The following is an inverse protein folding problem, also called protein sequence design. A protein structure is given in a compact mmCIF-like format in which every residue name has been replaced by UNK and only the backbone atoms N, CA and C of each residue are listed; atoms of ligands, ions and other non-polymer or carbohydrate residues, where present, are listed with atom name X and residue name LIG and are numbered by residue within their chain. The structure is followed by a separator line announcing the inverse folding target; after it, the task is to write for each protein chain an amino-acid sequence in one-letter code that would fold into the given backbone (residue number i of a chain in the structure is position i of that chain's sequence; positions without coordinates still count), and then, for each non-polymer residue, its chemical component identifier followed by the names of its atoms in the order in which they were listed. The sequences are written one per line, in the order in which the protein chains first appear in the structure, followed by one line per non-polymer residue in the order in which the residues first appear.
data_IF_592087157891
#
_entry.id   IF_592087157891
#
_cell.length_a   1.000
_cell.length_b   1.000
_cell.length_c   1.000
_cell.angle_alpha   90.00
_cell.angle_beta   90.00
_cell.angle_gamma   90.00
#
_symmetry.space_group_name_H-M   'P 1'
#
loop_
_entity.id
_entity.type
_entity.pdbx_description
1 polymer ?
#
# COMPACT_ATOMS: atom_id res chain seq x y z
N UNK A 1 -6.40 -24.22 13.89
CA UNK A 1 -7.68 -22.96 13.20
C UNK A 1 -8.64 -23.54 12.85
N UNK A 2 -10.46 -22.73 13.97
CA UNK A 2 -11.54 -23.07 12.99
C UNK A 2 -11.77 -22.76 11.83
N UNK A 3 -12.69 -22.83 11.26
CA UNK A 3 -12.65 -22.75 9.58
C UNK A 3 -13.67 -21.22 9.74
N UNK A 4 -14.29 -21.02 10.74
CA UNK A 4 -14.57 -19.57 10.78
C UNK A 4 -13.42 -18.30 11.01
N UNK A 5 -12.71 -18.50 11.83
CA UNK A 5 -11.73 -17.91 11.76
C UNK A 5 -10.66 -17.36 10.49
N UNK A 6 -10.63 -18.81 9.68
CA UNK A 6 -10.17 -18.82 8.64
C UNK A 6 -10.78 -18.12 7.63
N UNK A 7 -12.70 -17.82 7.50
CA UNK A 7 -13.11 -17.22 6.03
C UNK A 7 -12.93 -15.75 6.78
N UNK A 8 -12.70 -15.03 8.10
CA UNK A 8 -13.11 -14.17 8.49
C UNK A 8 -11.82 -12.83 8.49
N UNK A 9 -10.48 -14.15 7.96
CA UNK A 9 -8.97 -13.76 7.95
C UNK A 9 -9.21 -13.55 5.93
N UNK A 10 -9.31 -14.63 5.79
CA UNK A 10 -9.53 -14.87 4.15
C UNK A 10 -10.29 -13.76 3.48
N UNK A 11 -11.85 -13.57 4.10
CA UNK A 11 -12.39 -12.00 3.83
C UNK A 11 -11.81 -11.00 3.69
N UNK A 12 -10.93 -10.77 4.94
CA UNK A 12 -10.52 -9.25 5.26
C UNK A 12 -9.24 -9.24 4.69
N UNK A 13 -8.60 -10.19 3.60
CA UNK A 13 -7.66 -9.92 2.36
C UNK A 13 -7.97 -9.30 1.31
N UNK A 14 -6.99 -8.14 0.49
CA UNK A 14 -7.98 -7.83 -0.68
C UNK A 14 -7.77 -8.46 -2.08
N UNK A 15 -8.32 -8.02 -2.63
CA UNK A 15 -8.08 -8.67 -4.25
C UNK A 15 -6.59 -8.83 -4.67
N UNK A 16 -6.05 -10.17 -4.70
CA UNK A 16 -4.70 -10.21 -5.22
C UNK A 16 -3.68 -10.06 -4.29
N UNK A 17 -4.02 -10.02 -2.92
CA UNK A 17 -2.97 -9.87 -1.92
C UNK A 17 -2.67 -11.66 -1.31
N UNK A 18 -1.51 -11.30 -0.84
CA UNK A 18 -0.68 -13.01 -1.10
C UNK A 18 -1.84 -13.70 0.13
N UNK A 19 -1.95 -14.72 0.05
CA UNK A 19 -2.73 -15.47 1.63
C UNK A 19 -1.06 -15.69 1.95
N UNK A 20 -1.63 -15.71 3.78
CA UNK A 20 -0.39 -15.95 4.67
C UNK A 20 -0.50 -17.53 4.39
N UNK A 21 0.70 -18.29 5.00
CA UNK A 21 1.08 -19.22 5.10
C UNK A 21 0.13 -20.07 6.15
N UNK A 22 0.30 -19.55 7.19
CA UNK A 22 -0.47 -20.73 7.86
C UNK A 22 -2.17 -20.81 7.14
N UNK A 23 -2.75 -19.58 6.44
CA UNK A 23 -4.10 -19.89 5.78
C UNK A 23 -4.14 -21.00 4.67
N UNK A 24 -2.80 -20.94 4.24
CA UNK A 24 -2.58 -21.65 2.65
C UNK A 24 -2.43 -23.32 3.37
N UNK A 25 -1.82 -23.77 4.31
CA UNK A 25 -1.71 -24.88 5.27
C UNK A 25 -3.22 -25.54 5.66
N UNK A 26 -4.26 -24.27 6.25
CA UNK A 26 -4.99 -24.68 6.37
C UNK A 26 -6.35 -25.00 5.08
N UNK A 27 -5.98 -24.21 4.02
CA UNK A 27 -7.06 -24.49 2.94
C UNK A 27 -6.09 -26.00 2.18
N UNK A 28 -4.99 -26.11 2.72
CA UNK A 28 -4.71 -27.83 2.06
C UNK A 28 -4.67 -29.19 2.53
N UNK A 29 -5.10 -28.76 3.75
CA UNK A 29 -6.00 -29.73 4.83
C UNK A 29 -7.22 -29.99 5.02
N UNK A 30 -7.77 -28.65 5.00
CA UNK A 30 -9.80 -28.76 4.98
C UNK A 30 -10.09 -28.78 3.22
N UNK A 31 -11.07 -29.42 2.99
CA UNK A 31 -11.54 -29.51 1.95
C UNK A 31 -12.79 -29.04 2.00
N UNK A 32 -13.40 -28.39 2.50
CA UNK A 32 -14.70 -27.66 3.10
C UNK A 32 -13.98 -26.19 2.61
N UNK A 33 -13.09 -25.99 3.65
CA UNK A 33 -12.38 -24.35 3.09
C UNK A 33 -12.60 -24.20 1.74
N UNK A 34 -11.38 -25.16 1.46
CA UNK A 34 -10.60 -25.29 -0.36
C UNK A 34 -11.66 -24.98 -1.08
N UNK A 35 -13.20 -26.03 -0.83
CA UNK A 35 -14.16 -25.41 -1.88
C UNK A 35 -15.06 -24.24 -1.70
N UNK A 36 -14.82 -23.67 -0.63
CA UNK A 36 -16.10 -22.62 -0.55
C UNK A 36 -15.09 -21.64 -1.26
N UNK A 37 -13.44 -21.25 -0.99
CA UNK A 37 -12.59 -20.50 -1.87
C UNK A 37 -12.22 -20.66 -2.97
N UNK A 38 -12.42 -21.78 -3.92
CA UNK A 38 -12.29 -22.04 -5.59
C UNK A 38 -13.97 -21.23 -5.63
N UNK A 39 -15.14 -21.39 -4.97
CA UNK A 39 -16.63 -21.31 -5.17
C UNK A 39 -16.18 -19.77 -5.46
N UNK A 40 -16.10 -19.24 -4.45
CA UNK A 40 -15.83 -17.41 -4.63
C UNK A 40 -15.18 -17.02 -5.66
N UNK A 41 -13.92 -17.73 -5.82
CA UNK A 41 -13.13 -17.28 -6.83
C UNK A 41 -13.67 -17.53 -8.51
N UNK A 42 -14.37 -18.89 -8.62
CA UNK A 42 -15.33 -19.04 -9.49
C UNK A 42 -16.51 -17.58 -9.65
N UNK A 43 -16.95 -17.51 -8.96
CA UNK A 43 -18.27 -16.67 -9.15
C UNK A 43 -17.48 -15.07 -9.20
N UNK A 44 -16.09 -14.91 -8.75
CA UNK A 44 -15.56 -13.60 -9.20
C UNK A 44 -15.61 -13.56 -10.24
N UNK A 45 -14.68 -14.60 -10.70
CA UNK A 45 -14.16 -14.97 -12.50
C UNK A 45 -15.84 -14.36 -13.19
N UNK A 46 -16.60 -14.94 -13.47
CA UNK A 46 -17.94 -15.14 -14.05
C UNK A 46 -18.16 -13.39 -13.47
N UNK A 47 -18.74 -12.60 -13.05
CA UNK A 47 -18.70 -11.31 -12.86
C UNK A 47 -17.46 -10.54 -13.67
N UNK A 48 -16.35 -10.94 -13.42
CA UNK A 48 -15.54 -10.23 -13.93
C UNK A 48 -14.93 -9.97 -15.20
N UNK A 49 -15.59 -11.47 -16.14
CA UNK A 49 -15.77 -11.58 -17.52
C UNK A 49 -16.05 -11.11 -18.21
N UNK A 50 -17.33 -10.55 -18.37
CA UNK A 50 -18.42 -9.41 -19.18
C UNK A 50 -17.50 -8.52 -18.51
N UNK A 51 -16.92 -7.88 -17.94
CA UNK A 51 -16.22 -6.46 -17.66
C UNK A 51 -14.48 -6.80 -18.40
N UNK A 52 -14.32 -7.55 -18.64
CA UNK A 52 -12.61 -7.59 -19.27
C UNK A 52 -12.78 -7.59 -20.43
N UNK A 53 -13.32 -6.71 -20.98
CA UNK A 53 -13.37 -6.28 -22.37
C UNK A 53 -12.01 -5.92 -22.81
N UNK A 54 -10.90 -6.41 -23.21
CA UNK A 54 -9.31 -6.17 -24.16
C UNK A 54 -10.08 -4.54 -24.44
N UNK A 55 -8.93 -4.11 -24.79
CA UNK A 55 -8.88 -2.69 -25.13
C UNK A 55 -9.19 -2.83 -26.78
N UNK A 56 -8.87 -3.99 -27.39
CA UNK A 56 -9.06 -4.24 -28.84
C UNK A 56 -10.57 -4.70 -29.04
N UNK A 57 -11.15 -4.93 -28.39
CA UNK A 57 -12.59 -5.54 -28.47
C UNK A 57 -13.58 -4.02 -28.70
N UNK A 58 -12.97 -3.47 -28.01
CA UNK A 58 -13.92 -1.78 -27.71
C UNK A 58 -14.68 -1.85 -29.00
N UNK A 59 -13.92 -1.95 -30.34
CA UNK A 59 -14.26 -2.02 -31.51
C UNK A 59 -15.41 -3.07 -32.02
N UNK A 60 -15.59 -3.60 -31.26
CA UNK A 60 -16.95 -5.06 -31.11
C UNK A 60 -18.00 -4.76 -30.78
N UNK A 61 -18.17 -4.13 -29.54
CA UNK A 61 -19.61 -3.30 -29.20
C UNK A 61 -20.26 -2.34 -29.78
N UNK A 62 -20.70 -2.56 -31.14
CA UNK A 62 -21.20 -1.49 -31.86
C UNK A 62 -22.74 -1.49 -31.35
N UNK A 63 -22.97 -1.29 -29.82
CA UNK A 63 -24.07 -1.09 -29.14
C UNK A 63 -24.28 1.02 -29.14
N UNK A 64 -25.18 1.39 -29.93
CA UNK A 64 -25.12 2.67 -30.49
C UNK A 64 -25.53 3.55 -28.91
N UNK A 65 -26.71 2.57 -28.35
CA UNK A 65 -27.15 3.10 -26.79
C UNK A 65 -25.76 3.27 -25.69
N UNK A 66 -24.92 2.20 -25.62
CA UNK A 66 -23.80 2.22 -24.91
C UNK A 66 -22.74 3.30 -25.40
N UNK A 67 -22.14 3.69 -26.63
CA UNK A 67 -21.24 4.46 -27.16
C UNK A 67 -22.12 6.26 -26.96
N UNK A 68 -22.97 6.37 -26.74
CA UNK A 68 -23.66 7.23 -26.44
C UNK A 68 -23.90 7.72 -24.93
N UNK A 69 -23.72 6.87 -24.27
CA UNK A 69 -23.52 6.72 -22.66
C UNK A 69 -22.21 7.17 -22.11
N UNK A 70 -21.34 6.23 -22.81
CA UNK A 70 -19.81 6.31 -22.39
C UNK A 70 -19.65 8.09 -22.95
N UNK A 71 -19.90 8.25 -24.08
CA UNK A 71 -19.57 9.91 -25.18
C UNK A 71 -19.82 11.19 -23.52
N UNK A 72 -21.28 10.86 -23.39
CA UNK A 72 -21.83 11.24 -22.53
C UNK A 72 -21.04 11.59 -21.08
N UNK A 73 -20.51 10.48 -20.90
CA UNK A 73 -20.13 10.36 -19.30
C UNK A 73 -18.62 11.06 -19.86
N UNK A 74 -17.73 10.68 -20.67
CA UNK A 74 -16.48 11.54 -21.03
C UNK A 74 -16.77 12.70 -20.79
N UNK A 75 -17.77 13.53 -21.99
CA UNK A 75 -17.73 14.78 -22.06
C UNK A 75 -18.03 15.59 -20.57
N UNK A 76 -19.17 14.78 -19.64
CA UNK A 76 -19.36 14.92 -18.65
C UNK A 76 -18.15 15.56 -17.58
N UNK A 77 -16.76 15.03 -17.89
CA UNK A 77 -15.61 15.60 -17.79
C UNK A 77 -15.20 14.48 -16.05
N UNK A 78 -16.01 13.34 -16.44
CA UNK A 78 -15.68 12.39 -15.31
C UNK A 78 -14.91 11.15 -16.40
N UNK A 79 -13.31 12.34 -15.95
CA UNK A 79 -12.20 11.35 -16.19
C UNK A 79 -11.88 10.31 -15.23
N UNK A 80 -12.98 9.23 -15.44
CA UNK A 80 -11.93 7.94 -14.51
C UNK A 80 -10.22 7.88 -15.03
N UNK A 81 -9.70 8.93 -14.23
CA UNK A 81 -8.70 7.96 -14.43
C UNK A 81 -8.41 6.64 -13.81
N UNK A 82 -7.81 5.68 -14.96
CA UNK A 82 -7.76 4.21 -14.74
C UNK A 82 -6.46 4.45 -13.76
N UNK A 83 -7.38 3.73 -12.30
CA UNK A 83 -6.49 3.44 -11.53
C UNK A 83 -5.18 2.93 -11.82
N UNK A 84 -4.46 3.55 -12.16
CA UNK A 84 -2.83 2.61 -12.14
C UNK A 84 -2.57 1.78 -11.35
N UNK A 85 -2.33 0.53 -11.58
CA UNK A 85 -2.38 -0.59 -10.63
C UNK A 85 -1.48 -0.38 -9.32
N UNK A 86 -2.43 -0.45 -8.64
CA UNK A 86 -2.21 0.23 -6.84
C UNK A 86 -0.63 0.64 -6.78
N UNK A 87 -0.30 2.17 -6.85
CA UNK A 87 0.86 2.78 -6.08
C UNK A 87 1.63 1.75 -5.18
N UNK A 88 2.97 1.31 -6.41
CA UNK A 88 4.06 0.01 -6.01
C UNK A 88 4.44 0.60 -4.88
N UNK A 89 3.85 -1.21 -3.95
CA UNK A 89 4.16 -0.87 -2.67
C UNK A 89 5.74 -0.65 -2.14
N UNK A 90 6.16 0.55 -1.88
CA UNK A 90 7.95 0.54 -1.44
C UNK A 90 8.13 -0.18 -0.81
N UNK A 91 8.80 -1.59 -0.84
CA UNK A 91 9.36 -2.38 0.06
C UNK A 91 9.51 -1.59 1.73
N UNK A 92 8.96 -1.98 2.81
CA UNK A 92 9.33 -1.66 4.03
C UNK A 92 10.21 -1.24 4.52
N UNK A 93 11.39 -2.08 3.67
CA UNK A 93 12.66 -2.38 4.56
C UNK A 93 13.25 -0.96 4.06
N UNK A 94 12.95 -0.63 2.38
CA UNK A 94 13.47 0.68 1.90
C UNK A 94 13.57 1.67 2.54
N UNK A 95 11.86 2.36 3.11
CA UNK A 95 11.36 2.80 3.91
C UNK A 95 12.56 3.27 5.58
N UNK A 96 12.76 1.90 6.31
CA UNK A 96 13.80 1.60 6.88
C UNK A 96 14.81 1.87 7.06
N UNK A 97 15.66 1.94 5.66
CA UNK A 97 17.15 2.07 5.25
C UNK A 97 16.92 3.15 5.14
N UNK A 98 16.74 4.24 4.05
CA UNK A 98 16.21 5.76 4.48
C UNK A 98 15.97 6.58 5.43
N UNK A 99 15.15 6.19 6.07
CA UNK A 99 15.17 6.57 7.62
C UNK A 99 16.42 6.49 8.42
N UNK A 100 17.17 5.36 8.80
CA UNK A 100 18.02 5.06 9.34
C UNK A 100 19.54 5.80 8.58
N UNK A 101 19.64 5.99 7.13
CA UNK A 101 20.49 6.91 6.73
C UNK A 101 20.13 8.24 6.70
N UNK A 102 18.70 8.63 6.67
CA UNK A 102 18.70 10.30 7.21
C UNK A 102 18.97 10.48 8.31
N UNK A 103 18.64 9.34 9.49
CA UNK A 103 18.79 9.77 10.79
C UNK A 103 20.41 9.79 11.66
N UNK A 104 21.17 8.88 10.84
CA UNK A 104 22.73 8.54 10.54
C UNK A 104 23.33 9.59 10.14
N UNK A 105 22.94 10.20 8.72
CA UNK A 105 23.59 11.35 8.36
C UNK A 105 23.81 12.61 9.13
N UNK A 106 22.56 13.01 9.79
CA UNK A 106 22.44 13.84 10.48
C UNK A 106 23.01 14.07 12.40
N UNK A 107 23.16 12.32 12.74
CA UNK A 107 23.91 12.37 13.88
C UNK A 107 25.34 12.79 13.49
N UNK A 108 25.75 11.74 12.22
CA UNK A 108 27.65 11.69 12.20
C UNK A 108 27.85 13.24 11.81
N UNK A 109 27.15 14.13 10.87
CA UNK A 109 27.59 15.72 10.44
C UNK A 109 28.07 16.20 11.80
N UNK A 110 27.82 16.16 12.97
CA UNK A 110 28.55 17.00 13.73
C UNK A 110 29.47 17.07 14.21
N UNK A 111 29.81 15.33 14.16
CA UNK A 111 31.28 15.01 14.27
C UNK A 111 32.45 14.50 13.38
N UNK A 112 31.79 15.30 12.32
CA UNK A 112 32.28 15.31 10.89
C UNK A 112 33.74 16.26 11.21
N UNK A 113 34.77 16.19 10.50
CA UNK A 113 35.98 17.39 10.52
C UNK A 113 35.42 18.44 10.25
N UNK A 114 34.40 18.84 8.85
CA UNK A 114 33.03 19.26 8.49
C UNK A 114 32.28 20.38 8.89
N UNK A 115 32.09 19.53 10.27
CA UNK A 115 30.77 19.89 11.64
C UNK A 115 31.75 20.60 12.40
N UNK A 116 32.71 19.88 13.05
CA UNK A 116 33.83 20.23 13.71
C UNK A 116 34.33 21.79 13.48
N UNK A 117 34.65 21.91 12.04
CA UNK A 117 34.83 23.34 11.87
C UNK A 117 33.86 24.28 11.99
N UNK A 118 32.95 23.97 11.27
CA UNK A 118 31.61 24.96 11.42
C UNK A 118 31.12 25.25 13.04
N UNK A 119 31.11 24.04 13.89
CA UNK A 119 30.80 24.53 15.05
C UNK A 119 31.64 25.69 15.76
N UNK A 120 33.46 25.54 15.57
CA UNK A 120 34.61 26.61 15.39
C UNK A 120 33.70 27.60 15.71
N UNK A 121 33.83 28.31 13.84
CA UNK A 121 33.81 29.76 13.82
C UNK A 121 32.35 29.93 13.77
N UNK A 122 31.16 29.28 13.60
CA UNK A 122 29.70 29.82 14.12
C UNK A 122 29.16 29.16 15.72
N UNK A 123 29.43 28.50 16.31
CA UNK A 123 29.10 27.63 17.27
C UNK A 123 27.35 27.85 17.61
N UNK A 124 26.64 28.53 18.49
CA UNK A 124 25.55 28.11 18.95
C UNK A 124 24.58 28.50 17.01
N UNK A 125 25.01 29.78 16.55
CA UNK A 125 24.09 29.90 15.51
C UNK A 125 24.18 29.20 14.29
N UNK A 126 24.94 28.44 14.60
CA UNK A 126 24.58 27.23 13.61
C UNK A 126 24.15 25.74 14.15
N UNK A 127 24.08 25.96 15.46
CA UNK A 127 23.81 24.33 15.90
C UNK A 127 22.00 24.71 16.32
N UNK A 128 21.64 25.54 16.60
CA UNK A 128 20.57 25.99 16.79
C UNK A 128 19.28 25.34 15.61
N UNK A 129 19.81 26.13 14.17
CA UNK A 129 18.66 26.24 13.07
C UNK A 129 19.17 24.79 12.69
N UNK A 130 20.30 23.43 12.95
CA UNK A 130 20.62 22.65 11.85
C UNK A 130 20.11 21.49 13.26
N UNK A 131 19.26 21.56 14.39
CA UNK A 131 18.87 20.80 14.97
C UNK A 131 17.07 20.71 14.91
N UNK A 132 16.79 22.37 14.28
CA UNK A 132 15.56 22.72 14.26
C UNK A 132 15.23 22.16 12.64
N UNK A 133 16.28 21.87 11.75
CA UNK A 133 16.35 21.21 10.52
C UNK A 133 15.77 20.05 10.71
N UNK A 134 16.78 18.89 11.47
CA UNK A 134 16.74 17.88 11.69
C UNK A 134 15.50 17.30 12.30
N UNK A 135 15.31 18.02 13.24
CA UNK A 135 13.38 18.12 13.45
C UNK A 135 12.48 18.05 12.58
N UNK A 136 12.59 18.87 12.13
CA UNK A 136 11.40 19.34 10.96
C UNK A 136 11.74 17.83 9.67
N UNK A 137 12.70 17.67 9.32
CA UNK A 137 12.95 16.66 8.32
C UNK A 137 12.72 15.07 8.74
N UNK A 138 12.96 14.89 10.22
CA UNK A 138 12.64 13.59 10.63
C UNK A 138 11.50 13.24 10.67
N UNK A 139 10.39 14.49 11.39
CA UNK A 139 8.90 14.84 11.51
C UNK A 139 8.34 14.47 10.30
N UNK A 140 8.72 15.37 9.21
CA UNK A 140 7.99 15.30 7.87
C UNK A 140 8.08 13.76 7.09
N UNK A 141 10.01 13.43 7.52
CA UNK A 141 9.73 11.95 6.94
C UNK A 141 8.84 11.16 7.84
N UNK A 142 8.69 11.01 9.12
CA UNK A 142 8.05 10.19 9.78
C UNK A 142 6.39 10.15 9.50
N UNK A 143 6.06 11.29 9.25
CA UNK A 143 4.42 11.51 8.95
C UNK A 143 4.44 10.95 7.30
N UNK A 144 5.01 10.84 6.06
CA UNK A 144 5.57 10.48 5.20
C UNK A 144 5.38 9.08 5.26
N UNK A 145 5.90 8.77 5.74
CA UNK A 145 6.32 7.12 6.21
C UNK A 145 4.99 6.25 7.18
N UNK A 146 4.25 6.82 7.98
CA UNK A 146 2.80 6.61 8.17
C UNK A 146 2.16 6.58 7.03
N UNK A 147 1.30 7.83 6.67
CA UNK A 147 0.61 7.57 6.07
C UNK A 147 0.82 6.80 4.63
N UNK A 148 1.79 7.10 4.10
CA UNK A 148 1.98 6.10 2.89
C UNK A 148 2.15 4.13 3.12
N UNK A 149 1.86 3.79 4.64
CA UNK A 149 2.02 2.93 5.31
C UNK A 149 0.75 2.61 5.78
N UNK A 150 -0.37 3.19 5.98
CA UNK A 150 -1.58 2.82 6.90
C UNK A 150 -2.78 1.89 6.64
N UNK A 151 -2.42 1.50 5.41
CA UNK A 151 -3.11 0.53 5.11
C UNK A 151 -2.54 -0.76 6.58
N UNK A 152 -1.14 -0.72 6.06
CA UNK A 152 -0.33 -2.13 6.91
C UNK A 152 -0.71 -1.80 8.76
N UNK A 153 -0.73 -0.65 9.36
CA UNK A 153 -0.91 -0.34 10.67
C UNK A 153 -2.94 -0.52 10.84
N UNK A 154 -3.89 0.15 9.79
CA UNK A 154 -5.07 -0.55 10.01
C UNK A 154 -5.53 -2.29 9.47
N UNK A 155 -4.58 -2.59 8.71
CA UNK A 155 -4.72 -4.41 8.84
C UNK A 155 -4.54 -5.05 10.01
N UNK A 156 -3.50 -4.36 11.08
CA UNK A 156 -2.86 -5.44 11.72
C UNK A 156 -3.56 -5.18 13.16
N UNK A 157 -4.50 -3.90 12.94
CA UNK A 157 -5.34 -3.51 14.32
C UNK A 157 -6.17 -4.08 14.27
N UNK A 158 -6.76 -5.03 13.08
CA UNK A 158 -8.05 -5.69 13.15
C UNK A 158 -7.51 -7.11 13.68
N UNK A 159 -6.24 -7.63 13.04
CA UNK A 159 -6.03 -8.83 12.85
C UNK A 159 -5.89 -9.19 14.51
N UNK A 160 -5.20 -7.71 15.74
CA UNK A 160 -5.07 -8.09 16.70
C UNK A 160 -6.65 -8.22 17.57
N UNK A 161 -7.45 -7.47 17.30
CA UNK A 161 -8.78 -7.38 17.91
C UNK A 161 -9.42 -9.03 17.79
N UNK A 162 -9.07 -9.68 16.77
CA UNK A 162 -9.51 -11.14 16.23
C UNK A 162 -8.88 -11.83 16.89
N UNK A 163 -8.13 -11.76 17.79
CA UNK A 163 -6.54 -12.92 18.45
C UNK A 163 -7.02 -12.86 19.50
N UNK A 164 -7.58 -11.79 20.43
CA UNK A 164 -8.08 -11.67 21.56
C UNK A 164 -9.55 -12.60 22.00
#
# INVERSE_FOLDING_TARGET
MNCEKMFDLYLALDKNERVPFMLTVHLFFCPVCRAAVRQMSCAEKMVAEPLSIKPADRRAVKDPILTAAIDKILAAGLSYSVDEPVAKRVSLFRWFLVGVLLAGGFFVIPFSATGIWIQQEFGLSFMVPFYILFGCAVTAYGGLFIGSNIDLFVKRFKTLRVAT
#
